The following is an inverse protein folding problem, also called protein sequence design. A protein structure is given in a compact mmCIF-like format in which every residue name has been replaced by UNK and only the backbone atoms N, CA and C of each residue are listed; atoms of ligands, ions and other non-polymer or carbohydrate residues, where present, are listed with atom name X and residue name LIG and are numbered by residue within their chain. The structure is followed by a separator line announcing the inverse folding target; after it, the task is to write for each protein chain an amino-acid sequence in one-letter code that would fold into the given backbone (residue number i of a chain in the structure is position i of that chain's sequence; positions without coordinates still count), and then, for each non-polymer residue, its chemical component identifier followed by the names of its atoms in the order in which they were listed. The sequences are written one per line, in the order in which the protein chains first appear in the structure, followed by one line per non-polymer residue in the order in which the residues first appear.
data_IF_945839779303
#
_entry.id   IF_945839779303
#
_cell.length_a   1.000
_cell.length_b   1.000
_cell.length_c   1.000
_cell.angle_alpha   90.00
_cell.angle_beta   90.00
_cell.angle_gamma   90.00
#
_symmetry.space_group_name_H-M   'P 1'
#
loop_
_entity.id
_entity.type
_entity.pdbx_description
1 polymer ?
#
# COMPACT_ATOMS: atom_id res chain seq x y z
N UNK A 1 -13.24 -7.81 27.94
CA UNK A 1 -13.67 -6.60 28.31
C UNK A 1 -14.69 -6.86 26.62
N UNK A 2 -16.11 -6.42 26.31
CA UNK A 2 -17.11 -6.97 25.21
C UNK A 2 -17.31 -5.51 24.24
N UNK A 3 -17.33 -5.52 23.04
CA UNK A 3 -17.74 -4.98 21.66
C UNK A 3 -19.50 -3.88 22.25
N UNK A 4 -19.03 -2.57 23.05
CA UNK A 4 -20.34 -1.84 23.51
C UNK A 4 -21.38 -2.07 22.13
N UNK A 5 -22.30 -1.27 22.33
CA UNK A 5 -23.27 -1.19 21.47
C UNK A 5 -23.43 -0.64 20.10
N UNK A 6 -22.85 0.87 20.64
CA UNK A 6 -22.21 2.06 19.47
C UNK A 6 -21.85 1.64 18.98
N UNK A 7 -20.28 0.92 18.86
CA UNK A 7 -19.22 0.39 17.99
C UNK A 7 -19.94 -0.59 17.52
N UNK A 8 -20.75 -1.26 17.98
CA UNK A 8 -21.25 -2.44 16.78
C UNK A 8 -22.46 -1.87 16.29
N UNK A 9 -23.23 -0.70 16.22
CA UNK A 9 -23.89 -0.28 15.36
C UNK A 9 -22.95 0.31 14.15
N UNK A 10 -22.03 1.23 14.53
CA UNK A 10 -20.87 2.01 13.82
C UNK A 10 -20.44 0.94 13.16
N UNK A 11 -19.79 -0.39 13.34
CA UNK A 11 -18.91 -1.19 12.56
C UNK A 11 -20.24 -1.70 11.47
N UNK A 12 -21.43 -1.96 12.29
CA UNK A 12 -22.18 -2.40 10.80
C UNK A 12 -22.62 -1.08 9.76
N UNK A 13 -22.96 -0.21 9.99
CA UNK A 13 -23.02 0.97 9.32
C UNK A 13 -21.51 1.05 8.35
N UNK A 14 -20.41 1.23 9.00
CA UNK A 14 -19.34 1.05 8.20
C UNK A 14 -19.27 0.10 6.69
N UNK A 15 -19.30 -1.07 7.41
CA UNK A 15 -19.21 -2.28 6.91
C UNK A 15 -20.21 -2.08 5.07
N UNK A 16 -21.58 -1.41 6.11
CA UNK A 16 -23.03 -1.14 5.13
C UNK A 16 -22.51 -0.49 3.77
N UNK A 17 -21.80 1.05 4.31
CA UNK A 17 -21.21 2.03 3.69
C UNK A 17 -20.37 1.94 2.89
N UNK A 18 -19.34 0.75 2.84
CA UNK A 18 -17.92 0.34 2.38
C UNK A 18 -18.81 -0.55 0.63
N UNK A 19 -19.51 -1.69 1.66
CA UNK A 19 -20.58 -2.43 0.50
C UNK A 19 -21.14 -1.50 -0.60
N UNK A 20 -21.57 -0.79 -0.32
CA UNK A 20 -22.41 0.04 -0.61
C UNK A 20 -21.56 0.96 -2.17
N UNK A 21 -20.58 1.40 -1.43
CA UNK A 21 -19.74 2.23 -2.09
C UNK A 21 -19.17 1.82 -3.52
N UNK A 22 -18.87 0.15 -3.17
CA UNK A 22 -18.11 -0.34 -4.10
C UNK A 22 -19.21 -1.48 -4.86
N UNK A 23 -20.61 -1.43 -4.77
CA UNK A 23 -21.42 -1.38 -5.74
C UNK A 23 -22.05 -3.32 -5.69
N UNK A 24 -21.73 -3.96 -4.10
CA UNK A 24 -21.99 -5.07 -3.74
C UNK A 24 -22.76 -5.65 -2.81
N UNK A 25 -23.52 -6.82 -3.23
CA UNK A 25 -24.99 -7.07 -3.23
C UNK A 25 -24.65 -7.40 -1.86
N UNK A 26 -26.02 -7.28 -1.10
CA UNK A 26 -26.31 -7.23 0.93
C UNK A 26 -26.00 -9.04 0.93
N UNK A 27 -25.54 -8.88 2.01
CA UNK A 27 -24.71 -10.47 2.77
C UNK A 27 -23.12 -10.47 2.05
N UNK A 28 -22.98 -9.96 1.53
CA UNK A 28 -21.46 -10.75 0.90
C UNK A 28 -20.31 -10.00 1.93
N UNK A 29 -19.47 -11.16 2.55
CA UNK A 29 -18.43 -10.57 2.90
C UNK A 29 -17.38 -10.28 2.14
N UNK A 30 -17.21 -10.03 1.17
CA UNK A 30 -16.39 -10.31 0.44
C UNK A 30 -16.62 -9.27 -0.91
N UNK A 31 -16.33 -8.16 -1.47
CA UNK A 31 -16.67 -7.84 -2.29
C UNK A 31 -15.30 -7.47 -3.50
N UNK A 32 -15.00 -7.39 -4.74
CA UNK A 32 -14.24 -7.07 -5.56
C UNK A 32 -14.03 -5.40 -5.87
N UNK A 33 -13.09 -4.95 -6.31
CA UNK A 33 -12.86 -3.92 -6.64
C UNK A 33 -12.78 -3.41 -8.57
N UNK A 34 -13.39 -2.60 -8.68
CA UNK A 34 -13.40 -1.91 -9.95
C UNK A 34 -12.10 -1.59 -10.39
N UNK A 35 -11.51 -1.36 -11.07
CA UNK A 35 -10.11 -0.42 -11.74
C UNK A 35 -9.99 1.38 -10.88
N UNK A 36 -11.17 1.87 -11.47
CA UNK A 36 -11.32 3.02 -11.07
C UNK A 36 -11.21 3.26 -9.01
N UNK A 37 -12.13 2.31 -8.43
CA UNK A 37 -11.92 2.35 -6.90
C UNK A 37 -10.27 1.77 -6.78
N UNK A 38 -10.16 0.83 -7.18
CA UNK A 38 -9.06 0.51 -6.73
C UNK A 38 -8.12 1.58 -6.91
N UNK A 39 -7.58 2.47 -7.96
CA UNK A 39 -6.80 3.52 -8.10
C UNK A 39 -7.22 4.78 -7.25
N UNK A 40 -8.67 4.82 -6.63
CA UNK A 40 -8.91 5.77 -5.63
C UNK A 40 -8.32 4.76 -4.42
N UNK A 41 -8.40 4.13 -4.10
CA UNK A 41 -7.87 3.32 -2.97
C UNK A 41 -6.74 3.26 -2.68
N UNK A 42 -5.63 2.99 -3.95
CA UNK A 42 -4.05 3.32 -4.05
C UNK A 42 -3.49 4.77 -3.75
N UNK A 43 -4.46 5.66 -4.53
CA UNK A 43 -4.00 7.11 -3.87
C UNK A 43 -4.31 7.61 -2.79
N UNK A 44 -5.52 7.54 -1.76
CA UNK A 44 -5.48 7.13 -0.64
C UNK A 44 -4.71 7.13 0.47
N UNK A 45 -3.94 5.39 0.36
CA UNK A 45 -2.66 4.79 0.71
C UNK A 45 -1.68 5.67 0.70
N UNK A 46 -1.25 5.76 -0.54
CA UNK A 46 -0.23 6.21 -1.21
C UNK A 46 -0.08 7.73 -0.44
N UNK A 47 -1.12 8.60 -0.33
CA UNK A 47 -0.96 9.95 0.18
C UNK A 47 -1.12 9.96 1.69
N UNK A 48 -1.32 9.11 2.39
CA UNK A 48 -0.76 9.06 3.97
C UNK A 48 0.71 9.14 4.07
N UNK A 49 1.62 8.92 3.45
CA UNK A 49 2.61 9.20 3.56
C UNK A 49 3.38 9.87 2.46
N UNK A 50 3.94 11.46 3.32
CA UNK A 50 4.74 12.22 2.61
C UNK A 50 5.82 11.57 1.78
N UNK A 51 6.88 10.54 2.04
CA UNK A 51 7.53 9.87 1.44
C UNK A 51 7.19 8.89 0.57
N UNK A 52 6.35 8.15 0.89
CA UNK A 52 5.47 7.71 -0.71
C UNK A 52 4.87 8.55 -1.81
N UNK A 53 4.90 9.70 -1.47
CA UNK A 53 4.82 10.65 -2.37
C UNK A 53 5.89 11.15 -3.34
N UNK A 54 7.17 10.93 -2.50
CA UNK A 54 8.45 11.29 -3.36
C UNK A 54 8.75 10.26 -4.31
N UNK A 55 7.79 8.96 -4.15
CA UNK A 55 8.62 7.62 -5.07
C UNK A 55 7.23 7.25 -6.18
N UNK A 56 8.39 6.92 -7.42
CA UNK A 56 6.75 6.02 -8.40
C UNK A 56 6.32 5.27 -8.67
N UNK A 57 5.31 5.00 -7.89
CA UNK A 57 4.51 3.56 -7.73
C UNK A 57 3.54 3.80 -8.99
N UNK A 58 4.21 2.81 -10.17
CA UNK A 58 3.15 2.47 -11.01
C UNK A 58 2.58 1.19 -11.32
N UNK A 59 1.55 1.57 -11.92
CA UNK A 59 1.08 -0.08 -12.44
C UNK A 59 1.57 -0.24 -13.10
N UNK A 60 1.48 -2.23 -13.58
CA UNK A 60 2.24 -2.59 -14.72
C UNK A 60 1.71 -3.91 -14.99
N UNK A 61 1.48 -4.44 -16.34
CA UNK A 61 0.56 -5.63 -16.41
C UNK A 61 1.23 -6.77 -16.61
N UNK A 62 2.88 -6.87 -16.30
CA UNK A 62 3.14 -8.08 -16.66
C UNK A 62 3.71 -8.72 -14.99
N UNK A 63 3.42 -9.41 -14.57
CA UNK A 63 4.45 -10.12 -13.51
C UNK A 63 5.41 -10.01 -13.07
N UNK A 64 6.28 -9.70 -14.15
CA UNK A 64 7.94 -10.03 -14.41
C UNK A 64 8.11 -9.35 -15.45
N UNK A 65 9.58 -8.32 -15.26
CA UNK A 65 10.02 -7.85 -16.36
C UNK A 65 11.18 -6.69 -16.35
N UNK A 66 11.50 -5.98 -17.25
CA UNK A 66 12.67 -4.87 -16.54
C UNK A 66 11.69 -3.76 -16.30
N UNK A 67 12.43 -3.16 -15.32
CA UNK A 67 12.18 -1.58 -14.84
C UNK A 67 12.76 -1.03 -15.88
N UNK A 68 11.49 -0.29 -16.41
CA UNK A 68 11.99 0.92 -17.37
C UNK A 68 12.29 2.38 -16.90
N UNK A 69 13.68 2.85 -16.40
CA UNK A 69 14.08 3.53 -15.80
C UNK A 69 13.25 4.95 -16.37
N UNK A 70 12.03 5.88 -15.82
CA UNK A 70 11.92 6.90 -16.05
C UNK A 70 13.01 8.12 -15.19
N UNK A 71 13.72 8.52 -15.90
CA UNK A 71 14.77 9.07 -15.82
C UNK A 71 16.31 8.38 -15.55
N UNK A 72 16.97 7.88 -16.66
CA UNK A 72 18.31 7.58 -16.54
C UNK A 72 19.12 8.03 -15.26
N UNK A 73 19.47 7.84 -14.28
CA UNK A 73 20.22 8.17 -13.30
C UNK A 73 21.93 8.54 -14.38
N UNK A 74 22.31 9.58 -13.85
CA UNK A 74 23.75 10.74 -14.65
C UNK A 74 23.96 11.39 -15.10
N UNK A 75 25.03 12.00 -15.95
CA UNK A 75 25.72 13.01 -16.58
C UNK A 75 24.80 13.11 -18.05
N UNK A 76 23.86 13.41 -18.54
CA UNK A 76 23.52 13.64 -19.69
C UNK A 76 24.33 14.78 -20.79
N UNK A 77 24.72 15.97 -20.04
CA UNK A 77 25.47 17.36 -20.80
C UNK A 77 26.99 17.14 -20.16
N UNK A 78 27.45 17.12 -21.47
CA UNK A 78 28.78 17.24 -21.92
C UNK A 78 29.53 17.80 -23.21
N UNK A 79 30.52 17.76 -23.60
CA UNK A 79 31.19 18.45 -24.93
C UNK A 79 31.89 17.06 -25.38
N UNK A 80 31.60 17.57 -26.86
CA UNK A 80 32.72 16.61 -27.36
C UNK A 80 33.45 17.47 -29.09
N UNK A 81 34.86 17.68 -28.81
CA UNK A 81 35.55 18.18 -30.03
C UNK A 81 35.23 17.70 -31.83
N UNK A 82 35.06 18.55 -32.66
CA UNK A 82 34.38 17.96 -33.61
C UNK A 82 32.86 16.49 -33.57
N UNK A 83 32.27 16.71 -32.54
CA UNK A 83 30.99 15.36 -32.14
C UNK A 83 30.08 16.03 -31.67
N UNK A 84 28.78 15.04 -31.24
CA UNK A 84 28.06 15.79 -30.54
C UNK A 84 27.89 14.80 -29.47
N UNK A 85 28.00 15.57 -28.16
CA UNK A 85 27.79 14.43 -27.30
C UNK A 85 26.57 13.55 -27.08
N UNK A 86 26.76 12.46 -26.77
CA UNK A 86 25.17 11.50 -26.81
C UNK A 86 25.59 10.37 -25.86
N UNK A 87 24.78 10.17 -24.53
CA UNK A 87 24.43 9.04 -23.92
C UNK A 87 23.25 8.34 -24.75
N UNK A 88 23.80 6.52 -24.54
CA UNK A 88 22.65 6.19 -24.72
C UNK A 88 21.91 5.90 -23.86
N UNK A 89 20.65 6.27 -23.58
CA UNK A 89 19.98 5.43 -22.70
C UNK A 89 19.68 3.96 -22.55
N UNK A 90 20.60 3.46 -21.31
CA UNK A 90 20.39 2.08 -21.20
C UNK A 90 19.37 1.77 -20.14
N UNK A 91 18.70 0.31 -20.96
CA UNK A 91 17.91 -0.16 -20.20
C UNK A 91 18.45 -1.38 -19.53
N UNK A 92 19.45 -1.04 -18.99
CA UNK A 92 20.04 -1.69 -18.16
C UNK A 92 18.69 -1.43 -16.91
N UNK A 93 18.17 -2.35 -16.38
CA UNK A 93 16.89 -1.91 -15.60
C UNK A 93 17.33 -3.35 -14.71
N UNK A 94 16.85 -2.50 -13.15
CA UNK A 94 16.47 -3.69 -12.23
C UNK A 94 14.88 -4.69 -12.72
N UNK A 95 15.48 -6.14 -12.77
CA UNK A 95 14.73 -6.85 -13.10
C UNK A 95 13.37 -6.64 -12.07
N UNK A 96 11.75 -6.26 -11.83
CA UNK A 96 11.26 -6.41 -10.98
C UNK A 96 10.39 -8.08 -11.45
N UNK A 97 9.71 -8.54 -10.18
CA UNK A 97 8.88 -9.58 -10.18
C UNK A 97 8.00 -9.19 -9.00
N UNK A 98 6.35 -9.31 -9.72
CA UNK A 98 5.32 -8.84 -8.47
C UNK A 98 4.81 -10.47 -7.78
N UNK A 99 4.94 -10.29 -6.52
CA UNK A 99 4.44 -11.46 -5.63
C UNK A 99 3.15 -10.77 -4.88
N UNK A 100 1.98 -11.81 -4.69
CA UNK A 100 0.86 -11.73 -3.76
C UNK A 100 1.53 -11.28 -2.74
N UNK A 101 0.55 -10.20 -1.60
CA UNK A 101 0.98 -10.01 -0.72
C UNK A 101 -0.48 -9.29 0.14
N UNK A 102 -0.70 -9.95 1.37
CA UNK A 102 -1.86 -9.49 1.95
C UNK A 102 -1.84 -8.39 3.29
N UNK A 103 -2.52 -7.68 3.13
CA UNK A 103 -2.46 -6.51 4.49
C UNK A 103 -3.66 -6.75 5.29
N UNK A 104 -3.85 -6.96 6.62
CA UNK A 104 -4.86 -6.88 7.02
C UNK A 104 -4.69 -6.52 8.73
N UNK A 105 -5.77 -5.72 9.22
CA UNK A 105 -5.43 -4.97 10.63
C UNK A 105 -6.37 -5.75 11.48
N UNK A 106 -6.20 -6.72 12.26
CA UNK A 106 -7.09 -6.89 13.33
C UNK A 106 -7.25 -5.60 14.57
N UNK A 107 -8.54 -5.17 14.63
CA UNK A 107 -8.61 -4.00 15.61
C UNK A 107 -9.19 -5.08 17.09
N UNK A 108 -8.89 -5.04 17.87
CA UNK A 108 -9.37 -5.39 19.25
C UNK A 108 -10.83 -4.25 19.26
N UNK A 109 -11.81 -5.32 19.96
CA UNK A 109 -12.98 -4.74 20.55
C UNK A 109 -13.07 -3.34 21.19
N UNK A 110 -11.80 -3.72 22.37
CA UNK A 110 -11.58 -2.51 23.44
C UNK A 110 -11.46 -1.25 22.69
N UNK A 111 -10.67 -1.10 21.61
CA UNK A 111 -9.97 -0.05 20.81
C UNK A 111 -11.26 0.52 19.58
N UNK A 112 -11.79 -0.28 19.68
CA UNK A 112 -12.81 -0.17 18.83
C UNK A 112 -14.28 0.70 19.90
N UNK A 113 -14.30 0.19 20.65
CA UNK A 113 -15.53 0.97 21.77
C UNK A 113 -14.95 2.28 22.22
N UNK A 114 -13.48 2.56 22.22
CA UNK A 114 -13.21 3.39 22.78
C UNK A 114 -13.19 4.77 21.50
N UNK A 115 -13.14 4.12 20.57
CA UNK A 115 -13.24 5.43 18.98
C UNK A 115 -14.93 5.49 18.92
N UNK A 116 -15.24 4.53 18.86
CA UNK A 116 -17.01 5.38 18.74
C UNK A 116 -17.66 5.57 20.33
N UNK A 117 -17.09 5.64 21.65
CA UNK A 117 -17.29 6.51 22.60
C UNK A 117 -16.62 8.16 22.20
N UNK A 118 -15.69 8.08 21.51
CA UNK A 118 -14.88 9.25 21.53
C UNK A 118 -15.55 10.18 20.54
N UNK A 119 -16.07 9.34 19.67
CA UNK A 119 -16.94 10.61 18.10
C UNK A 119 -18.47 10.18 17.87
N UNK A 120 -18.67 10.64 16.91
CA UNK A 120 -19.54 10.72 16.36
C UNK A 120 -19.51 9.17 15.55
N UNK A 121 -20.21 8.83 13.92
CA UNK A 121 -20.27 7.39 13.36
C UNK A 121 -19.33 8.12 12.44
N UNK A 122 -19.09 9.58 11.47
CA UNK A 122 -18.39 9.92 10.62
C UNK A 122 -17.03 10.15 11.21
N UNK A 123 -16.77 10.36 12.51
CA UNK A 123 -15.19 10.19 12.78
C UNK A 123 -14.49 8.96 13.56
N UNK A 124 -15.66 7.66 13.84
CA UNK A 124 -15.35 6.54 13.94
C UNK A 124 -14.73 6.09 12.63
N UNK A 125 -15.51 6.13 11.19
CA UNK A 125 -15.05 5.62 9.90
C UNK A 125 -13.53 6.08 9.78
N UNK A 126 -13.35 7.65 9.92
CA UNK A 126 -12.11 8.34 9.69
C UNK A 126 -11.38 7.96 10.07
N UNK A 127 -11.59 7.59 11.21
CA UNK A 127 -10.32 6.68 12.31
C UNK A 127 -10.01 5.29 12.25
N UNK A 128 -11.34 4.61 11.79
CA UNK A 128 -10.31 2.71 10.98
C UNK A 128 -9.86 3.37 9.84
N UNK A 129 -10.58 4.50 8.69
CA UNK A 129 -9.78 4.15 7.56
C UNK A 129 -8.02 4.67 7.52
N UNK A 130 -7.86 6.39 8.81
CA UNK A 130 -6.66 7.00 8.26
C UNK A 130 -5.85 5.95 8.83
N UNK A 131 -5.94 4.88 10.20
CA UNK A 131 -5.26 3.94 10.91
C UNK A 131 -5.00 3.03 9.81
N UNK A 132 -5.68 2.13 9.26
CA UNK A 132 -5.71 1.22 8.39
C UNK A 132 -4.86 1.33 6.87
N UNK A 133 -5.08 2.85 7.10
CA UNK A 133 -4.01 3.13 5.52
C UNK A 133 -2.78 3.73 6.05
N UNK A 134 -2.68 4.17 6.87
CA UNK A 134 -1.40 5.13 7.29
C UNK A 134 -0.45 3.22 7.64
N UNK A 135 -1.08 2.56 8.45
CA UNK A 135 -0.54 1.02 8.66
C UNK A 135 0.36 0.68 7.49
N UNK A 136 -0.05 0.48 7.01
CA UNK A 136 -0.29 -0.36 5.17
C UNK A 136 0.75 0.65 4.67
N UNK A 137 1.23 1.81 4.54
CA UNK A 137 1.42 2.73 4.04
C UNK A 137 3.00 2.74 4.23
N UNK A 138 3.07 3.01 5.67
CA UNK A 138 4.47 2.58 6.78
C UNK A 138 4.96 0.92 6.71
N UNK A 139 4.44 -0.24 6.30
CA UNK A 139 4.50 -1.64 5.96
C UNK A 139 5.38 -1.25 4.94
N UNK A 140 4.58 -0.58 3.80
CA UNK A 140 4.91 -0.56 2.34
C UNK A 140 6.62 0.14 2.51
N UNK A 141 6.69 1.16 3.42
CA UNK A 141 8.52 1.28 3.33
C UNK A 141 9.72 0.48 4.22
N UNK A 142 8.28 0.11 5.51
CA UNK A 142 9.20 -0.93 6.06
C UNK A 142 9.99 -2.29 5.45
N UNK A 143 8.98 -2.53 4.73
CA UNK A 143 9.36 -3.90 3.31
C UNK A 143 10.27 -3.58 2.48
N UNK A 144 10.05 -2.22 1.91
CA UNK A 144 10.64 -1.51 1.11
C UNK A 144 12.34 -1.02 1.30
N UNK A 145 12.44 -0.93 2.81
CA UNK A 145 13.60 -0.47 3.35
C UNK A 145 14.34 -1.69 3.49
N UNK A 146 13.73 -2.86 4.69
CA UNK A 146 14.49 -4.34 5.11
C UNK A 146 14.29 -5.02 4.08
N UNK A 147 13.42 -5.54 3.20
CA UNK A 147 12.99 -6.47 2.52
C UNK A 147 14.10 -7.23 2.40
N UNK A 148 14.32 -8.71 2.42
CA UNK A 148 15.37 -9.51 1.93
C UNK A 148 15.30 -10.83 0.89
N UNK A 149 13.75 -11.54 0.77
CA UNK A 149 13.38 -12.60 0.70
C UNK A 149 11.39 -12.38 0.73
N UNK A 150 11.21 -13.52 -0.34
CA UNK A 150 9.68 -13.42 -0.55
C UNK A 150 9.70 -15.10 0.11
N UNK A 151 9.12 -15.00 1.42
CA UNK A 151 9.08 -16.09 2.14
C UNK A 151 7.72 -16.71 1.67
N UNK A 152 6.88 -18.22 1.73
CA UNK A 152 5.70 -18.70 1.51
C UNK A 152 4.77 -18.19 2.73
N UNK A 153 5.04 -18.38 3.58
CA UNK A 153 4.74 -17.91 5.00
C UNK A 153 5.76 -16.86 5.83
N UNK A 154 4.98 -15.73 6.45
CA UNK A 154 6.04 -14.79 6.86
C UNK A 154 5.77 -14.94 8.49
N UNK A 155 6.59 -14.25 9.24
CA UNK A 155 6.68 -14.35 10.57
C UNK A 155 7.23 -13.07 10.94
N UNK A 156 6.15 -12.08 11.53
CA UNK A 156 6.40 -10.84 12.07
C UNK A 156 7.39 -10.80 13.16
N UNK A 157 7.66 -12.22 14.39
CA UNK A 157 8.35 -12.40 15.27
C UNK A 157 10.05 -12.34 15.24
N UNK A 158 10.06 -13.41 14.09
CA UNK A 158 11.32 -13.60 13.65
C UNK A 158 11.77 -12.29 12.40
N UNK A 159 10.56 -11.98 11.98
CA UNK A 159 11.14 -10.38 11.15
C UNK A 159 10.53 -9.12 11.00
N UNK A 160 10.86 -8.89 12.29
CA UNK A 160 9.91 -7.78 12.97
C UNK A 160 9.76 -6.11 11.66
N UNK A 161 10.62 -6.21 10.63
CA UNK A 161 10.60 -5.63 9.58
C UNK A 161 9.78 -5.69 8.25
N UNK A 162 9.45 -6.89 8.35
CA UNK A 162 9.14 -7.52 7.30
C UNK A 162 9.96 -8.03 6.19
N UNK A 163 11.34 -8.57 7.08
CA UNK A 163 12.47 -9.01 5.89
C UNK A 163 12.24 -9.74 5.63
N UNK A 164 11.29 -10.81 5.79
CA UNK A 164 10.47 -12.26 4.63
C UNK A 164 9.00 -11.92 3.71
N UNK A 165 8.66 -10.53 3.85
CA UNK A 165 7.75 -10.16 2.83
C UNK A 165 7.98 -10.29 1.45
N UNK A 166 8.61 -9.10 1.27
CA UNK A 166 9.32 -8.46 0.02
C UNK A 166 10.42 -8.41 -0.08
N UNK A 167 11.71 -8.47 -1.61
CA UNK A 167 13.18 -7.60 -1.78
C UNK A 167 12.71 -6.26 -1.80
N UNK A 168 13.38 -5.87 -1.10
CA UNK A 168 13.83 -4.33 -0.83
C UNK A 168 14.77 -3.79 -1.55
N UNK A 169 14.81 -1.93 -1.74
CA UNK A 169 15.57 -1.84 -2.63
C UNK A 169 17.25 -1.65 -2.76
N UNK A 170 17.47 -2.66 -1.08
CA UNK A 170 19.16 -2.66 -0.86
C UNK A 170 19.64 -4.01 -1.67
N UNK A 171 18.37 -4.89 -1.47
CA UNK A 171 18.83 -6.53 -2.32
C UNK A 171 18.77 -6.26 -4.16
#
# INVERSE_FOLDING_TARGET
MQLNAKAREFLRQYHNGLRESYGATDGDRWFALSDPKETQMRNALLEESSFLNLLTVADVDQLQGQVVPVGSSGLYTGRVLDGRFRKKVGVSGNDYRLVETDSCAALTWQLLSVWANAGDENEFFQRVQEFTNQAFALDMLRIGFNGTKVAETTNAETNPNGEDVNKGWHQ
#
